data_IF_661134078304
#
_entry.id   IF_661134078304
#
_cell.length_a   1.000
_cell.length_b   1.000
_cell.length_c   1.000
_cell.angle_alpha   90.00
_cell.angle_beta   90.00
_cell.angle_gamma   90.00
#
_symmetry.space_group_name_H-M   'P 1'
#
loop_
_entity.id
_entity.type
_entity.pdbx_description
1 polymer ?
#
# COMPACT_ATOMS: atom_id res chain seq x y z
N UNK A 1 -2.19 -35.01 -3.58
CA UNK A 1 -1.46 -35.00 -2.44
C UNK A 1 -0.28 -34.17 -3.19
N UNK A 2 0.85 -33.54 -1.69
CA UNK A 2 1.60 -32.48 -2.17
C UNK A 2 2.92 -33.38 -1.84
N UNK A 3 3.58 -33.85 -2.56
CA UNK A 3 4.42 -34.77 -2.74
C UNK A 3 6.23 -33.90 -1.83
N UNK A 4 5.75 -32.71 -1.83
CA UNK A 4 7.29 -32.03 -1.76
C UNK A 4 6.69 -30.30 -1.07
N UNK A 5 7.12 -30.02 -0.04
CA UNK A 5 6.85 -28.46 0.73
C UNK A 5 8.29 -27.57 0.89
N UNK A 6 8.39 -27.04 0.59
CA UNK A 6 10.14 -26.29 0.99
C UNK A 6 9.79 -24.67 1.48
N UNK A 7 10.59 -24.70 2.55
CA UNK A 7 10.41 -22.99 3.34
C UNK A 7 12.04 -22.79 2.80
N UNK A 8 11.78 -21.48 2.40
CA UNK A 8 12.83 -20.53 1.95
C UNK A 8 12.97 -19.87 3.71
N UNK A 9 14.26 -19.54 3.64
CA UNK A 9 14.62 -19.13 5.34
C UNK A 9 15.44 -17.92 5.10
N UNK A 10 16.41 -17.19 3.55
CA UNK A 10 16.84 -16.16 3.70
C UNK A 10 16.16 -15.10 3.12
N UNK A 11 16.38 -13.66 4.06
CA UNK A 11 15.57 -12.63 3.71
C UNK A 11 16.67 -12.12 2.91
N UNK A 12 15.93 -11.61 1.58
CA UNK A 12 16.78 -10.23 0.69
C UNK A 12 16.55 -8.93 0.83
N UNK A 13 14.64 -8.93 0.72
CA UNK A 13 14.71 -7.12 1.12
C UNK A 13 15.23 -6.12 2.27
N UNK A 14 15.09 -7.04 3.28
CA UNK A 14 15.99 -6.25 4.57
C UNK A 14 17.42 -6.57 4.22
N UNK A 15 18.42 -6.11 4.74
CA UNK A 15 20.16 -5.99 4.26
C UNK A 15 19.99 -6.27 6.40
N UNK A 16 19.51 -5.76 7.05
CA UNK A 16 19.85 -5.05 8.35
C UNK A 16 19.32 -6.44 9.36
N UNK A 17 20.11 -7.07 9.88
CA UNK A 17 19.73 -8.85 10.50
C UNK A 17 18.99 -8.42 11.60
N UNK A 18 18.87 -7.06 12.44
CA UNK A 18 18.51 -6.99 13.50
C UNK A 18 16.99 -6.42 13.10
N UNK A 19 16.00 -5.60 11.98
CA UNK A 19 15.41 -5.50 11.48
C UNK A 19 14.53 -6.67 10.77
N UNK A 20 15.00 -7.36 10.06
CA UNK A 20 14.92 -8.75 9.87
C UNK A 20 14.33 -9.80 10.77
N UNK A 21 15.42 -9.72 12.14
CA UNK A 21 14.94 -10.57 13.10
C UNK A 21 13.59 -9.92 13.56
N UNK A 22 13.40 -8.83 13.63
CA UNK A 22 11.78 -7.93 14.48
C UNK A 22 10.86 -8.39 13.69
N UNK A 23 11.04 -8.65 11.92
CA UNK A 23 9.99 -8.79 11.70
C UNK A 23 9.66 -10.02 11.08
N UNK A 24 10.48 -10.75 11.83
CA UNK A 24 10.13 -12.19 11.75
C UNK A 24 9.67 -12.78 13.39
N UNK A 25 9.94 -11.82 14.62
CA UNK A 25 9.03 -11.89 15.47
C UNK A 25 7.23 -11.59 15.23
N UNK A 26 7.25 -10.57 14.54
CA UNK A 26 6.29 -10.31 14.01
C UNK A 26 4.83 -11.44 13.49
N UNK A 27 5.67 -11.78 12.42
CA UNK A 27 5.25 -12.95 11.52
C UNK A 27 4.78 -14.09 12.69
N UNK A 28 5.35 -14.43 13.79
CA UNK A 28 5.38 -15.66 14.55
C UNK A 28 4.31 -15.33 15.43
N UNK A 29 4.02 -14.05 15.66
CA UNK A 29 3.15 -13.41 16.87
C UNK A 29 4.06 -13.24 18.15
N UNK A 30 5.55 -13.80 18.07
CA UNK A 30 5.95 -13.66 19.67
C UNK A 30 6.87 -12.55 19.56
N UNK A 31 6.56 -11.02 20.01
CA UNK A 31 7.48 -9.95 19.84
C UNK A 31 7.61 -9.84 21.46
N UNK A 32 8.92 -9.39 21.35
CA UNK A 32 10.00 -8.87 22.39
C UNK A 32 9.59 -7.38 22.64
N UNK A 33 10.19 -7.01 23.80
CA UNK A 33 9.91 -5.32 24.16
C UNK A 33 10.64 -4.51 23.45
N UNK A 34 12.05 -5.19 23.18
CA UNK A 34 12.96 -4.47 22.52
C UNK A 34 12.07 -4.34 21.38
N UNK A 35 11.94 -4.72 20.68
CA UNK A 35 10.96 -5.18 18.88
C UNK A 35 9.87 -3.94 19.22
N UNK A 36 8.96 -3.95 20.19
CA UNK A 36 7.69 -3.53 20.63
C UNK A 36 8.47 -1.29 20.88
N UNK A 37 9.69 -1.41 21.50
CA UNK A 37 10.37 -0.03 21.75
C UNK A 37 11.07 0.87 20.27
N UNK A 38 11.32 -0.32 19.31
CA UNK A 38 12.08 -0.08 18.14
C UNK A 38 10.77 0.70 17.03
N UNK A 39 10.00 -0.15 17.33
CA UNK A 39 8.36 0.18 16.31
C UNK A 39 7.68 1.44 16.45
N UNK A 40 7.52 1.63 18.15
CA UNK A 40 7.44 2.42 18.48
C UNK A 40 8.41 4.21 18.63
N UNK A 41 9.54 4.12 18.17
CA UNK A 41 10.56 4.77 18.08
C UNK A 41 10.66 5.33 16.16
N UNK A 42 9.55 4.35 15.30
CA UNK A 42 9.83 4.72 14.13
C UNK A 42 8.29 5.64 13.77
N UNK A 43 7.80 6.08 14.65
CA UNK A 43 6.96 7.06 14.61
C UNK A 43 7.17 8.52 14.13
N UNK A 44 8.65 8.69 14.28
CA UNK A 44 9.13 9.49 13.69
C UNK A 44 8.76 10.29 12.45
N UNK A 45 8.90 11.42 12.04
CA UNK A 45 8.82 12.23 10.66
C UNK A 45 9.52 11.66 9.84
N UNK A 46 9.80 10.85 8.73
CA UNK A 46 10.96 11.01 7.39
C UNK A 46 10.81 11.71 7.03
N UNK A 47 12.24 12.42 7.12
CA UNK A 47 13.04 13.41 5.98
C UNK A 47 13.91 12.69 4.73
N UNK A 48 13.41 12.94 3.70
CA UNK A 48 14.39 12.49 2.64
C UNK A 48 14.28 13.45 2.11
N UNK A 49 15.67 13.71 1.39
CA UNK A 49 16.25 15.16 0.76
C UNK A 49 16.09 14.57 -0.84
N UNK A 50 15.72 13.30 -1.37
CA UNK A 50 15.90 12.94 -2.73
C UNK A 50 14.85 13.03 -3.40
N UNK A 51 13.65 13.41 -3.02
CA UNK A 51 12.70 14.16 -3.53
C UNK A 51 11.47 12.66 -3.98
N UNK A 52 11.35 11.48 -3.47
CA UNK A 52 10.98 10.61 -3.99
C UNK A 52 9.64 10.27 -2.72
N UNK A 53 8.58 10.60 -3.17
CA UNK A 53 7.26 10.81 -2.38
C UNK A 53 7.27 9.02 -1.94
N UNK A 54 6.70 9.09 -0.43
CA UNK A 54 6.82 8.07 0.36
C UNK A 54 5.27 7.77 0.01
N UNK A 55 5.48 5.77 0.05
CA UNK A 55 4.67 4.94 -0.17
C UNK A 55 3.86 4.68 1.06
N UNK A 56 2.43 4.76 1.18
CA UNK A 56 1.29 4.78 2.72
C UNK A 56 0.49 3.74 2.38
N UNK A 57 0.77 3.38 3.89
CA UNK A 57 -0.25 1.61 3.95
C UNK A 57 -1.13 2.20 4.88
N UNK A 58 -2.69 1.82 4.41
CA UNK A 58 -3.36 1.93 5.53
C UNK A 58 -4.49 0.41 5.32
N UNK A 59 -4.53 0.03 6.50
CA UNK A 59 -5.58 -0.50 6.68
C UNK A 59 -6.53 -1.08 5.67
N UNK A 60 -7.58 0.48 5.10
CA UNK A 60 -8.82 0.43 4.33
C UNK A 60 -8.53 1.31 3.15
N UNK A 61 -9.69 0.80 2.32
CA UNK A 61 -9.65 1.53 0.98
C UNK A 61 -9.86 2.77 1.28
N UNK A 62 -11.06 3.32 1.97
CA UNK A 62 -11.11 4.58 2.08
C UNK A 62 -9.90 5.42 2.74
N UNK A 63 -9.20 4.96 3.57
CA UNK A 63 -7.91 5.49 3.56
C UNK A 63 -7.04 5.53 3.27
N UNK A 64 -6.63 5.08 2.10
CA UNK A 64 -5.37 5.04 0.84
C UNK A 64 -6.48 5.83 -0.36
N UNK A 65 -7.38 6.16 -0.65
CA UNK A 65 -7.97 7.05 -1.43
C UNK A 65 -7.96 8.44 -0.82
N UNK A 66 -8.18 8.70 0.50
CA UNK A 66 -8.14 9.92 0.85
C UNK A 66 -6.91 10.32 0.91
N UNK A 67 -5.91 9.94 1.43
CA UNK A 67 -4.60 9.69 1.10
C UNK A 67 -4.19 10.27 -0.26
N UNK A 68 -4.52 9.11 -1.52
CA UNK A 68 -3.84 9.50 -2.77
C UNK A 68 -4.68 11.07 -3.03
N UNK A 69 -5.94 11.25 -2.75
CA UNK A 69 -6.03 12.37 -3.22
C UNK A 69 -6.16 13.69 -3.24
N UNK A 70 -5.75 13.30 -1.19
CA UNK A 70 -4.64 14.31 -0.89
C UNK A 70 -3.29 15.12 -1.49
N UNK A 71 -2.83 13.44 -2.17
CA UNK A 71 -1.28 13.84 -2.64
C UNK A 71 -1.88 14.42 -3.92
N UNK A 72 -2.82 13.87 -4.70
CA UNK A 72 -2.74 14.38 -5.98
C UNK A 72 -3.40 16.16 -6.17
N UNK A 73 -4.31 16.45 -4.87
CA UNK A 73 -4.29 17.63 -4.82
C UNK A 73 -2.91 19.02 -4.63
N UNK A 74 -2.15 18.19 -3.70
CA UNK A 74 -1.00 18.83 -3.53
C UNK A 74 0.15 18.80 -4.71
N UNK A 75 -0.24 18.09 -5.19
CA UNK A 75 0.71 17.91 -7.06
C UNK A 75 0.39 19.38 -7.85
N UNK A 76 1.51 20.25 -8.31
CA UNK A 76 1.15 21.11 -9.19
C UNK A 76 0.19 20.94 -10.61
N UNK A 77 -0.35 21.50 -11.28
CA UNK A 77 -0.93 21.48 -12.88
C UNK A 77 -2.24 21.63 -12.72
N UNK A 78 -2.86 20.84 -13.62
CA UNK A 78 -4.04 20.94 -14.03
C UNK A 78 -4.71 18.74 -14.18
N UNK A 79 -5.67 19.17 -13.27
CA UNK A 79 -6.30 17.79 -13.45
C UNK A 79 -7.01 17.14 -14.61
N UNK A 80 -6.52 16.21 -14.65
CA UNK A 80 -7.24 15.81 -16.34
C UNK A 80 -8.04 14.15 -15.34
N UNK A 81 -9.17 14.74 -16.13
CA UNK A 81 -10.38 13.26 -15.50
C UNK A 81 -10.51 12.32 -17.03
N UNK A 82 -10.50 10.58 -16.82
CA UNK A 82 -11.00 9.91 -17.24
C UNK A 82 -11.64 9.07 -16.84
N UNK A 83 -13.20 8.95 -17.66
CA UNK A 83 -14.32 8.53 -17.34
C UNK A 83 -14.31 6.73 -17.92
N UNK A 84 -14.74 5.70 -16.80
CA UNK A 84 -14.53 4.74 -17.28
C UNK A 84 -15.73 4.19 -18.24
N UNK A 85 -15.84 3.54 -19.55
CA UNK A 85 -16.92 3.11 -20.62
C UNK A 85 -17.44 1.54 -20.29
N UNK A 86 -18.39 1.30 -19.85
CA UNK A 86 -18.63 0.04 -19.20
C UNK A 86 -20.17 -0.06 -19.78
N UNK A 87 -19.81 -1.88 -20.32
CA UNK A 87 -20.99 -1.50 -20.88
C UNK A 87 -21.92 -2.79 -20.44
N UNK A 88 -23.13 -3.48 -20.89
CA UNK A 88 -23.95 -4.60 -20.20
C UNK A 88 -25.46 -4.07 -19.81
N UNK A 89 -26.17 -5.09 -19.05
CA UNK A 89 -26.67 -5.41 -18.59
C UNK A 89 -26.79 -4.52 -17.02
N UNK A 90 -27.36 -3.39 -16.69
CA UNK A 90 -27.15 -2.71 -15.61
C UNK A 90 -27.31 -3.35 -14.54
N UNK A 91 -28.18 -4.36 -14.02
CA UNK A 91 -28.40 -5.10 -12.56
C UNK A 91 -27.02 -6.28 -12.59
N UNK A 92 -26.70 -6.18 -13.43
CA UNK A 92 -25.43 -7.13 -13.86
C UNK A 92 -24.54 -6.69 -13.88
N UNK A 93 -24.03 -5.77 -14.54
CA UNK A 93 -22.91 -4.69 -14.90
C UNK A 93 -22.20 -3.98 -13.01
N UNK A 94 -23.70 -3.61 -12.48
CA UNK A 94 -23.71 -2.33 -11.59
C UNK A 94 -22.76 -3.48 -10.31
N UNK A 95 -24.00 -4.56 -10.22
CA UNK A 95 -23.46 -5.53 -9.02
C UNK A 95 -21.58 -6.14 -9.03
N UNK A 96 -21.22 -6.32 -10.41
CA UNK A 96 -19.87 -7.18 -10.68
C UNK A 96 -18.70 -5.88 -10.35
N UNK A 97 -19.41 -4.54 -11.22
CA UNK A 97 -18.54 -3.40 -10.80
C UNK A 97 -18.13 -3.04 -9.29
N UNK A 98 -18.88 -3.06 -8.84
CA UNK A 98 -19.00 -3.23 -7.07
C UNK A 98 -17.38 -3.96 -6.20
N UNK A 99 -16.90 -5.19 -7.23
CA UNK A 99 -15.75 -5.81 -6.87
C UNK A 99 -14.79 -5.23 -7.43
N UNK A 100 -14.70 -4.54 -8.58
CA UNK A 100 -13.77 -4.32 -9.57
C UNK A 100 -12.60 -3.14 -8.57
N UNK A 101 -11.22 -3.38 -9.43
CA UNK A 101 -10.58 -2.85 -8.79
C UNK A 101 -10.47 -1.39 -9.24
N UNK A 102 -10.74 -1.10 -11.15
CA UNK A 102 -10.65 -0.24 -11.22
C UNK A 102 -12.13 0.67 -11.36
N UNK A 103 -11.43 1.91 -10.54
CA UNK A 103 -12.70 3.27 -10.12
C UNK A 103 -13.53 3.73 -11.50
N UNK A 104 -14.93 4.09 -11.32
CA UNK A 104 -15.66 4.74 -12.75
C UNK A 104 -15.10 6.22 -13.16
N UNK A 105 -14.49 6.59 -12.85
CA UNK A 105 -13.14 7.93 -13.04
C UNK A 105 -12.14 7.77 -12.34
N UNK A 106 -10.58 8.32 -12.98
CA UNK A 106 -9.47 8.34 -12.32
C UNK A 106 -9.20 10.13 -12.90
N UNK A 107 -8.83 10.57 -11.80
CA UNK A 107 -8.14 11.75 -11.60
C UNK A 107 -6.70 11.69 -11.75
N UNK A 108 -5.68 12.59 -12.61
CA UNK A 108 -4.29 12.52 -12.62
C UNK A 108 -3.92 13.92 -12.85
N UNK A 109 -2.68 14.30 -12.50
CA UNK A 109 -2.14 15.40 -12.88
C UNK A 109 -0.65 14.81 -13.16
N UNK A 110 0.01 15.85 -14.01
CA UNK A 110 1.41 15.79 -14.49
C UNK A 110 2.52 15.52 -12.75
N UNK A 111 2.81 13.96 -13.18
CA UNK A 111 3.57 13.93 -11.83
C UNK A 111 3.06 12.67 -11.26
N UNK A 112 2.03 12.19 -11.14
CA UNK A 112 1.11 11.26 -10.54
C UNK A 112 1.61 9.87 -11.04
#
# INVERSE_FOLDING_TARGET
SIDHTIGLTQVFRQRDPEFARMLNEMRIGKISDHTVQAFKALARPLKFEDGVDLAELYPTRAQVEGSNEKRLRELPGNIHRYEALDTGDPAVRDKLLMSMMAPKAIELKIGA
#
